data_IF_480068040534
#
_entry.id   IF_480068040534
#
_cell.length_a   1.000
_cell.length_b   1.000
_cell.length_c   1.000
_cell.angle_alpha   90.00
_cell.angle_beta   90.00
_cell.angle_gamma   90.00
#
_symmetry.space_group_name_H-M   'P 1'
#
loop_
_entity.id
_entity.type
_entity.pdbx_description
1 polymer ?
#
# COMPACT_ATOMS: atom_id res chain seq x y z
N UNK A 1 8.43 7.35 -4.30
CA UNK A 1 9.49 6.98 -3.31
C UNK A 1 10.95 7.25 -3.73
N UNK A 2 11.51 7.59 -4.68
CA UNK A 2 13.27 7.48 -4.43
C UNK A 2 13.47 9.18 -3.84
N UNK A 3 13.10 9.79 -4.64
CA UNK A 3 13.44 11.65 -3.88
C UNK A 3 13.03 11.26 -2.36
N UNK A 4 11.73 11.14 -1.98
CA UNK A 4 11.36 10.73 -0.38
C UNK A 4 12.76 9.84 0.44
N UNK A 5 13.24 9.07 -0.27
CA UNK A 5 14.29 8.45 0.32
C UNK A 5 15.22 9.06 0.60
N UNK A 6 15.80 9.30 -0.37
CA UNK A 6 16.89 10.54 -0.07
C UNK A 6 16.81 11.65 1.34
N UNK A 7 15.56 11.99 1.53
CA UNK A 7 15.21 13.17 2.58
C UNK A 7 15.44 12.38 3.99
N UNK A 8 14.77 11.02 3.64
CA UNK A 8 14.10 10.19 4.73
C UNK A 8 15.92 10.11 5.79
N UNK A 9 16.71 9.57 4.45
CA UNK A 9 17.79 9.16 4.84
C UNK A 9 18.77 10.19 5.18
N UNK A 10 18.73 11.76 5.09
CA UNK A 10 19.08 12.41 5.66
C UNK A 10 18.62 13.20 6.64
N UNK A 11 17.78 13.04 7.19
CA UNK A 11 16.80 12.91 8.61
C UNK A 11 17.63 12.53 9.76
N UNK A 12 17.53 10.58 9.06
CA UNK A 12 18.21 9.55 9.96
C UNK A 12 19.80 9.97 10.72
N UNK A 13 20.28 10.21 9.51
CA UNK A 13 22.08 10.51 9.60
C UNK A 13 21.84 11.82 10.18
N UNK A 14 21.46 13.17 9.96
CA UNK A 14 21.75 14.27 10.80
C UNK A 14 21.06 14.38 12.58
N UNK A 15 19.92 13.53 12.70
CA UNK A 15 19.31 13.77 13.81
C UNK A 15 18.79 12.39 14.96
N UNK A 16 19.02 11.32 13.97
CA UNK A 16 19.07 9.72 14.64
C UNK A 16 17.28 9.67 14.91
N UNK A 17 16.47 10.40 14.51
CA UNK A 17 15.08 10.68 14.86
C UNK A 17 14.55 10.30 13.32
N UNK A 18 13.13 9.35 13.78
CA UNK A 18 12.68 7.96 13.01
C UNK A 18 11.98 9.63 11.44
N UNK A 19 12.06 9.26 10.06
CA UNK A 19 11.67 10.21 9.39
C UNK A 19 10.07 10.08 9.40
N UNK A 20 9.20 10.36 10.22
CA UNK A 20 8.01 9.65 10.14
C UNK A 20 7.20 10.82 9.18
N UNK A 21 7.16 11.90 8.89
CA UNK A 21 6.63 13.12 8.52
C UNK A 21 7.06 13.02 6.68
N UNK A 22 8.44 13.00 6.50
CA UNK A 22 8.84 12.55 5.35
C UNK A 22 7.86 11.01 4.46
N UNK A 23 7.80 9.84 5.69
CA UNK A 23 7.40 8.37 4.86
C UNK A 23 6.29 8.42 4.67
N UNK A 24 4.60 9.03 5.85
CA UNK A 24 3.24 9.41 5.34
C UNK A 24 3.84 10.54 4.11
N UNK A 25 4.03 11.20 3.88
CA UNK A 25 3.93 12.13 2.78
C UNK A 25 4.51 11.14 1.64
N UNK A 26 5.42 10.76 1.21
CA UNK A 26 5.74 9.43 0.60
C UNK A 26 4.71 8.52 0.19
N UNK A 27 3.53 7.96 1.73
CA UNK A 27 2.80 6.69 1.31
C UNK A 27 1.67 7.80 0.94
N UNK A 28 1.19 8.71 1.53
CA UNK A 28 0.08 9.46 0.84
C UNK A 28 0.09 9.91 -0.98
N UNK A 29 0.85 9.94 -1.11
CA UNK A 29 1.33 10.04 -2.69
C UNK A 29 1.35 8.50 -3.51
N UNK A 30 2.00 7.60 -2.74
CA UNK A 30 2.13 6.41 -3.26
C UNK A 30 1.28 5.26 -3.21
N UNK A 31 0.63 5.24 -1.87
CA UNK A 31 -0.60 4.43 -2.27
C UNK A 31 -1.73 4.60 -2.92
N UNK A 32 -2.36 5.93 -3.40
CA UNK A 32 -3.22 6.14 -4.15
C UNK A 32 -2.67 5.97 -5.78
N UNK A 33 -1.37 6.47 -5.87
CA UNK A 33 -1.20 6.01 -7.31
C UNK A 33 -0.87 4.23 -7.50
N UNK A 34 -0.79 3.70 -6.51
CA UNK A 34 -0.78 2.50 -6.76
C UNK A 34 -2.50 2.02 -6.76
N UNK A 35 -3.09 2.56 -5.89
CA UNK A 35 -4.31 1.62 -6.26
C UNK A 35 -5.06 2.10 -8.09
N UNK A 36 -4.95 3.69 -8.06
CA UNK A 36 -5.23 3.71 -9.87
C UNK A 36 -4.79 2.97 -10.23
N UNK A 37 -3.40 2.62 -10.08
CA UNK A 37 -2.78 1.78 -11.35
C UNK A 37 -3.56 0.61 -11.78
N UNK A 38 -4.23 -0.06 -10.70
CA UNK A 38 -4.80 -1.31 -10.64
C UNK A 38 -5.86 -0.95 -11.54
N UNK A 39 -6.84 0.09 -10.93
CA UNK A 39 -7.85 0.53 -11.62
C UNK A 39 -7.66 1.05 -13.10
N UNK A 40 -6.38 1.20 -13.45
CA UNK A 40 -6.17 1.60 -14.88
C UNK A 40 -5.80 0.61 -15.53
N UNK A 41 -5.38 -1.05 -14.73
CA UNK A 41 -5.13 -2.34 -15.94
C UNK A 41 -6.64 -2.79 -16.13
N UNK A 42 -7.43 -2.54 -15.03
CA UNK A 42 -8.70 -3.60 -15.38
C UNK A 42 -9.96 -2.33 -16.30
N UNK A 43 -9.65 -0.96 -16.02
CA UNK A 43 -10.10 -0.10 -16.88
C UNK A 43 -10.05 -0.03 -18.66
N UNK A 44 -8.42 -0.70 -18.92
CA UNK A 44 -8.07 -0.92 -20.22
C UNK A 44 -8.85 -1.93 -20.77
N UNK A 45 -9.32 -3.22 -20.07
CA UNK A 45 -9.48 -4.25 -20.68
C UNK A 45 -11.43 -4.25 -20.17
N UNK A 46 -11.98 -3.61 -19.61
CA UNK A 46 -13.56 -3.58 -19.45
C UNK A 46 -13.88 -1.64 -18.70
N UNK A 47 -15.14 -1.70 -18.79
CA UNK A 47 -15.45 -0.59 -18.06
C UNK A 47 -16.03 -0.95 -16.63
N UNK A 48 -15.02 0.11 -15.57
CA UNK A 48 -14.67 -0.15 -14.38
C UNK A 48 -15.05 1.20 -13.60
N UNK A 49 -16.02 0.93 -13.09
CA UNK A 49 -16.85 2.26 -12.85
C UNK A 49 -16.15 3.27 -11.80
N UNK A 50 -15.97 4.42 -11.88
CA UNK A 50 -15.07 5.30 -11.25
C UNK A 50 -15.36 5.59 -9.81
N UNK A 51 -16.25 5.40 -9.05
CA UNK A 51 -16.90 4.81 -7.42
C UNK A 51 -16.04 4.38 -6.90
N UNK A 52 -15.10 2.88 -7.54
CA UNK A 52 -14.09 2.12 -6.77
C UNK A 52 -13.09 3.05 -6.66
N UNK A 53 -12.07 3.70 -7.47
CA UNK A 53 -11.27 4.71 -6.95
C UNK A 53 -11.82 5.56 -5.71
N UNK A 54 -12.66 6.17 -5.81
CA UNK A 54 -12.93 6.89 -4.44
C UNK A 54 -12.90 6.06 -3.45
N UNK A 55 -13.66 5.15 -3.72
CA UNK A 55 -13.79 4.01 -2.44
C UNK A 55 -12.50 4.09 -1.79
N UNK A 56 -11.28 3.11 -2.70
CA UNK A 56 -10.00 3.26 -2.45
C UNK A 56 -9.39 4.16 -2.01
N UNK A 57 -9.67 5.08 -2.41
CA UNK A 57 -9.02 6.92 -2.15
C UNK A 57 -9.13 7.18 -0.90
N UNK A 58 -10.61 7.08 -0.50
CA UNK A 58 -11.59 7.67 1.09
C UNK A 58 -11.03 5.92 1.73
N UNK A 59 -10.67 4.80 1.87
CA UNK A 59 -9.58 3.83 2.30
C UNK A 59 -8.54 4.47 2.94
N UNK A 60 -7.80 4.73 1.56
CA UNK A 60 -6.24 4.98 1.82
C UNK A 60 -6.12 6.17 3.13
N UNK A 61 -7.00 7.65 2.90
CA UNK A 61 -6.54 8.29 3.46
C UNK A 61 -7.37 8.67 5.02
N UNK A 62 -8.33 7.38 5.34
CA UNK A 62 -9.00 6.84 6.57
C UNK A 62 -7.69 6.05 6.81
N UNK A 63 -6.72 5.34 6.61
CA UNK A 63 -5.77 4.26 6.91
C UNK A 63 -4.38 5.18 7.37
N UNK A 64 -3.98 6.11 6.34
CA UNK A 64 -2.83 6.96 6.43
C UNK A 64 -3.07 8.15 7.27
N UNK A 65 -4.48 8.91 7.40
CA UNK A 65 -3.69 10.28 8.24
C UNK A 65 -4.10 10.05 9.47
N UNK A 66 -5.02 8.98 9.94
CA UNK A 66 -4.67 8.58 11.58
C UNK A 66 -3.63 7.70 12.13
N UNK A 67 -3.19 6.67 11.21
CA UNK A 67 -1.74 6.50 11.52
C UNK A 67 -0.88 7.05 11.69
N UNK A 68 -0.70 8.12 11.02
CA UNK A 68 0.30 9.28 10.76
C UNK A 68 0.23 10.18 12.52
N UNK A 69 -1.37 10.77 12.82
CA UNK A 69 -1.48 11.62 13.93
C UNK A 69 -0.82 10.23 14.81
N UNK A 70 -1.31 8.82 14.93
CA UNK A 70 -0.90 8.49 15.96
C UNK A 70 0.68 8.19 16.20
N UNK A 71 1.63 8.26 15.08
CA UNK A 71 2.80 8.32 14.97
C UNK A 71 3.51 9.41 15.33
N UNK A 72 2.80 10.29 14.82
CA UNK A 72 3.44 12.27 15.39
C UNK A 72 2.99 12.52 16.39
N UNK A 73 2.31 11.73 17.55
CA UNK A 73 1.67 11.94 18.49
C UNK A 73 0.82 13.36 18.62
N UNK A 74 -0.40 13.52 17.36
CA UNK A 74 -1.33 14.04 17.64
C UNK A 74 -2.68 13.33 18.11
N UNK A 75 -2.59 12.57 18.10
CA UNK A 75 -3.73 11.21 18.41
C UNK A 75 -2.85 10.18 19.25
N UNK A 76 -3.97 9.35 20.20
CA UNK A 76 -3.83 8.64 20.80
C UNK A 76 -3.19 7.23 19.73
N UNK A 77 -2.28 6.54 20.19
CA UNK A 77 -1.16 5.28 18.97
C UNK A 77 -2.15 4.61 19.40
N UNK A 78 -2.44 4.21 20.38
CA UNK A 78 -3.81 2.98 19.83
C UNK A 78 -5.48 3.14 19.09
N UNK A 79 -5.55 4.43 19.55
CA UNK A 79 -6.93 4.75 18.75
C UNK A 79 -6.22 5.22 17.04
N UNK A 80 -5.07 5.74 16.69
CA UNK A 80 -4.28 6.13 15.30
C UNK A 80 -4.22 4.60 14.67
N UNK A 81 -4.04 3.75 15.22
CA UNK A 81 -3.77 1.96 14.54
C UNK A 81 -5.02 1.76 14.55
N UNK A 82 -6.05 1.37 14.95
CA UNK A 82 -7.60 1.28 15.24
C UNK A 82 -8.59 1.71 14.29
N UNK A 83 -7.99 3.06 13.95
CA UNK A 83 -8.82 3.89 12.77
C UNK A 83 -7.88 3.58 11.31
N UNK A 84 -6.82 3.02 11.11
CA UNK A 84 -5.65 3.19 10.52
C UNK A 84 -6.02 1.59 9.56
N UNK A 85 -6.46 0.19 10.94
CA UNK A 85 -6.96 -1.08 10.44
C UNK A 85 -8.45 -0.81 9.59
N UNK A 86 -8.88 -0.20 10.46
CA UNK A 86 -10.12 -0.08 10.00
C UNK A 86 -10.02 -0.04 7.88
N UNK A 87 -9.56 1.45 8.17
CA UNK A 87 -8.89 1.98 6.47
C UNK A 87 -8.43 0.85 5.75
N UNK A 88 -7.76 0.19 5.82
CA UNK A 88 -7.07 -0.79 5.76
C UNK A 88 -8.03 -2.04 5.36
N UNK A 89 -9.28 -2.61 5.87
CA UNK A 89 -10.01 -3.59 5.90
C UNK A 89 -10.96 -2.93 5.04
N UNK A 90 -11.20 -1.84 5.24
CA UNK A 90 -12.03 -1.41 4.23
C UNK A 90 -11.68 -1.61 2.64
N UNK A 91 -10.34 -1.25 1.96
CA UNK A 91 -9.68 -1.80 1.41
C UNK A 91 -9.64 -2.97 1.05
N UNK A 92 -9.44 -4.03 1.89
CA UNK A 92 -9.13 -4.95 1.98
C UNK A 92 -10.43 -5.87 1.17
N UNK A 93 -12.18 -5.28 2.02
CA UNK A 93 -12.70 -5.45 1.51
C UNK A 93 -13.17 -5.23 -0.03
N UNK A 94 -12.97 -3.74 -0.67
CA UNK A 94 -13.48 -3.43 -2.50
C UNK A 94 -12.82 -4.04 -2.95
N UNK A 95 -11.34 -4.68 -2.50
CA UNK A 95 -10.27 -5.70 -3.68
C UNK A 95 -10.45 -6.80 -4.12
N UNK A 96 -11.86 -8.06 -2.51
CA UNK A 96 -11.71 -8.92 -2.48
C UNK A 96 -13.33 -9.19 -3.33
N UNK A 97 -14.37 -8.51 -2.41
CA UNK A 97 -15.69 -8.51 -2.62
C UNK A 97 -16.11 -7.17 -3.35
N UNK A 98 -15.47 -6.02 -3.93
CA UNK A 98 -15.96 -5.18 -4.29
C UNK A 98 -16.34 -5.51 -6.09
N UNK A 99 -16.58 -4.58 -6.19
CA UNK A 99 -16.95 -4.12 -7.98
C UNK A 99 -16.03 -4.42 -8.74
N UNK A 100 -14.73 -4.19 -9.00
CA UNK A 100 -13.46 -4.65 -9.09
C UNK A 100 -13.15 -5.83 -9.06
N UNK A 101 -13.39 -6.89 -8.36
CA UNK A 101 -12.78 -8.10 -7.90
C UNK A 101 -14.00 -8.83 -9.23
N UNK A 102 -15.07 -8.80 -8.82
CA UNK A 102 -16.20 -9.39 -9.78
C UNK A 102 -16.12 -8.77 -11.19
N UNK A 103 -15.80 -7.91 -11.43
CA UNK A 103 -15.37 -7.37 -13.10
C UNK A 103 -13.97 -8.07 -13.67
N UNK A 104 -12.84 -8.24 -12.58
CA UNK A 104 -11.68 -9.33 -12.97
C UNK A 104 -12.09 -10.26 -12.92
N UNK A 105 -13.00 -11.37 -12.35
CA UNK A 105 -13.51 -12.77 -12.42
C UNK A 105 -14.25 -12.78 -13.38
N UNK A 106 -15.08 -12.23 -14.16
CA UNK A 106 -16.14 -12.22 -14.47
C UNK A 106 -15.44 -12.18 -16.60
N UNK A 107 -14.34 -11.15 -16.22
CA UNK A 107 -14.58 -10.49 -17.62
C UNK A 107 -13.40 -9.96 -17.77
N UNK A 108 -12.03 -10.42 -17.56
CA UNK A 108 -10.55 -10.32 -17.35
C UNK A 108 -10.26 -11.25 -18.20
N UNK A 109 -8.89 -10.91 -19.27
CA UNK A 109 -8.09 -12.34 -19.71
C UNK A 109 -7.51 -12.95 -19.11
N UNK A 110 -7.16 -14.46 -18.78
CA UNK A 110 -6.64 -15.17 -17.86
C UNK A 110 -5.35 -14.09 -17.33
N UNK A 111 -4.41 -13.13 -18.50
CA UNK A 111 -3.18 -12.12 -17.58
C UNK A 111 -3.67 -11.15 -16.93
N UNK A 112 -5.04 -10.66 -16.84
CA UNK A 112 -5.62 -9.48 -16.19
C UNK A 112 -5.62 -10.35 -14.63
N UNK A 113 -6.44 -11.29 -14.38
CA UNK A 113 -7.06 -12.74 -13.43
C UNK A 113 -5.37 -12.59 -12.70
N UNK A 114 -4.26 -12.46 -12.78
CA UNK A 114 -3.04 -12.95 -12.60
C UNK A 114 -2.66 -11.94 -12.02
N UNK A 115 -2.46 -10.70 -12.56
CA UNK A 115 -2.35 -9.59 -12.13
C UNK A 115 -3.20 -9.06 -10.98
N UNK A 116 -4.65 -9.29 -10.81
CA UNK A 116 -5.38 -8.69 -10.23
C UNK A 116 -4.94 -9.34 -8.60
N UNK A 117 -5.02 -10.99 -9.00
CA UNK A 117 -4.63 -12.07 -7.79
C UNK A 117 -3.41 -11.43 -6.96
N UNK A 118 -2.09 -11.34 -8.04
CA UNK A 118 -1.15 -10.59 -7.29
C UNK A 118 -1.15 -9.56 -6.24
N UNK A 119 -2.21 -8.61 -7.03
CA UNK A 119 -2.61 -7.26 -6.24
C UNK A 119 -3.16 -7.60 -5.02
N UNK A 120 -3.99 -8.55 -4.97
CA UNK A 120 -4.98 -8.87 -3.70
C UNK A 120 -4.01 -9.65 -2.81
N UNK A 121 -2.69 -10.34 -3.27
CA UNK A 121 -1.99 -10.85 -2.05
C UNK A 121 -0.96 -9.80 -1.53
N UNK A 122 -0.60 -8.82 -2.59
CA UNK A 122 0.60 -7.51 -1.99
C UNK A 122 0.03 -6.89 -1.18
N UNK A 123 -1.37 -6.33 -1.35
CA UNK A 123 -2.58 -5.68 -0.69
C UNK A 123 -3.34 -6.22 0.86
N UNK A 124 -2.72 -7.47 1.15
CA UNK A 124 -2.96 -8.18 2.00
C UNK A 124 -1.62 -8.93 2.87
N UNK A 125 -1.26 -9.28 2.21
CA UNK A 125 0.77 -9.75 2.92
C UNK A 125 1.45 -8.72 2.72
N UNK A 126 1.90 -8.36 1.93
CA UNK A 126 2.95 -7.55 1.80
C UNK A 126 2.86 -6.27 2.76
N UNK A 127 1.33 -5.62 2.25
CA UNK A 127 0.92 -4.28 3.26
C UNK A 127 0.32 -4.71 4.90
N UNK A 128 0.73 -5.98 5.20
CA UNK A 128 0.43 -6.35 6.46
C UNK A 128 2.04 -6.33 7.20
N UNK A 129 2.96 -5.87 6.45
CA UNK A 129 3.83 -5.17 7.42
C UNK A 129 3.87 -4.07 7.91
N UNK A 130 3.38 -3.14 7.51
CA UNK A 130 3.23 -1.83 7.71
C UNK A 130 2.68 -1.80 9.40
N UNK A 131 1.23 -2.26 9.59
CA UNK A 131 0.49 -2.30 10.67
C UNK A 131 1.27 -2.75 11.72
N UNK A 132 2.16 -4.16 11.36
CA UNK A 132 3.13 -4.89 12.51
C UNK A 132 4.40 -4.19 12.64
N UNK A 133 5.19 -3.33 11.96
CA UNK A 133 5.73 -2.19 12.14
C UNK A 133 5.11 -1.64 13.07
N UNK A 134 3.67 -0.57 13.01
CA UNK A 134 3.55 0.08 13.78
C UNK A 134 3.33 -0.25 15.33
N UNK A 135 2.53 -1.64 15.31
CA UNK A 135 2.52 -2.35 16.32
C UNK A 135 3.27 -2.44 17.06
N UNK A 136 4.52 -3.39 16.85
CA UNK A 136 5.67 -3.42 17.22
C UNK A 136 7.01 -1.95 17.86
N UNK A 137 6.68 -1.08 16.72
CA UNK A 137 7.14 0.15 17.08
C UNK A 137 6.70 1.31 18.61
N UNK A 138 4.98 0.52 18.67
CA UNK A 138 4.72 2.17 19.01
C UNK A 138 3.71 1.26 20.18
N UNK A 139 3.21 0.50 20.13
CA UNK A 139 2.26 -0.91 20.96
C UNK A 139 2.44 -2.26 21.54
N UNK A 140 3.38 -2.51 21.69
CA UNK A 140 4.55 -4.07 22.25
C UNK A 140 5.44 -3.97 22.98
N UNK A 141 4.66 -2.30 23.65
CA UNK A 141 6.67 -2.08 24.50
C UNK A 141 7.29 -1.49 23.92
N UNK A 142 7.28 -1.28 22.57
CA UNK A 142 7.75 0.01 22.14
C UNK A 142 9.50 -0.80 21.81
N UNK A 143 9.76 -0.57 20.18
CA UNK A 143 11.05 -1.58 19.54
C UNK A 143 11.71 -0.34 19.29
N UNK A 144 13.12 -0.68 19.34
CA UNK A 144 14.18 0.49 18.75
C UNK A 144 13.80 0.85 17.55
N UNK A 145 13.85 2.20 17.06
CA UNK A 145 13.68 3.18 16.56
C UNK A 145 13.94 2.47 15.04
N UNK A 146 15.44 2.40 15.02
CA UNK A 146 16.39 1.71 14.02
C UNK A 146 15.72 0.39 13.28
N UNK A 147 15.38 -0.27 14.54
CA UNK A 147 14.24 -1.63 13.89
C UNK A 147 13.08 -1.35 13.30
N UNK A 148 12.29 0.12 13.51
CA UNK A 148 11.05 -0.08 13.16
C UNK A 148 11.51 0.38 11.56
N UNK A 149 12.91 1.63 11.37
CA UNK A 149 12.73 1.87 10.26
C UNK A 149 13.11 0.89 9.24
N UNK A 150 13.87 -0.20 9.45
CA UNK A 150 14.06 -1.35 8.94
C UNK A 150 13.06 -2.24 8.22
N UNK A 151 11.94 -2.73 8.94
CA UNK A 151 10.89 -2.98 8.57
C UNK A 151 10.09 -2.13 7.77
N UNK A 152 9.96 -0.83 8.19
CA UNK A 152 9.35 0.54 6.99
C UNK A 152 10.49 0.04 5.60
N UNK A 153 11.58 -0.08 5.77
CA UNK A 153 12.27 0.18 4.47
C UNK A 153 12.21 -1.53 3.80
N UNK A 154 12.12 -2.15 4.40
CA UNK A 154 11.72 -3.81 3.60
C UNK A 154 10.06 -3.90 3.37
N UNK A 155 9.26 -3.17 3.77
CA UNK A 155 7.83 -3.41 3.11
C UNK A 155 7.94 -2.47 2.49
N UNK A 156 8.55 -1.21 2.02
CA UNK A 156 8.51 -0.51 1.23
C UNK A 156 9.12 -1.34 -0.35
N UNK A 157 10.78 -1.98 -0.12
CA UNK A 157 11.01 -2.56 -1.29
C UNK A 157 10.03 -3.91 -1.79
N UNK A 158 9.33 -4.38 -0.52
CA UNK A 158 8.62 -5.37 -1.24
C UNK A 158 7.11 -4.73 -1.92
N UNK A 159 6.59 -4.22 -1.38
CA UNK A 159 5.58 -3.40 -1.91
C UNK A 159 5.86 -2.36 -3.08
N UNK A 160 6.55 -1.80 -3.54
CA UNK A 160 6.87 -1.17 -4.58
C UNK A 160 7.87 -1.30 -5.76
N UNK A 161 8.98 -1.95 -4.60
CA UNK A 161 9.86 -2.74 -6.07
C UNK A 161 9.49 -4.20 -6.68
N UNK A 162 9.14 -5.42 -6.03
CA UNK A 162 8.58 -6.44 -5.92
C UNK A 162 7.50 -6.20 -6.41
N UNK A 163 6.46 -5.60 -6.28
CA UNK A 163 5.59 -5.61 -6.83
C UNK A 163 5.57 -4.90 -8.15
N UNK A 164 6.20 -4.15 -8.09
CA UNK A 164 6.75 -3.78 -10.03
C UNK A 164 6.80 -4.69 -10.72
N UNK A 165 8.27 -5.91 -10.27
CA UNK A 165 8.61 -6.90 -11.06
C UNK A 165 7.35 -7.93 -11.49
N UNK A 166 6.26 -8.02 -10.14
CA UNK A 166 5.49 -8.86 -10.59
C UNK A 166 4.31 -8.38 -11.70
N UNK A 167 4.54 -7.22 -11.56
CA UNK A 167 3.34 -6.93 -13.07
C UNK A 167 4.07 -6.59 -14.36
N UNK A 168 5.57 -6.26 -14.60
CA UNK A 168 5.99 -6.57 -15.46
C UNK A 168 6.71 -7.60 -15.85
N UNK A 169 6.50 -8.82 -14.82
CA UNK A 169 6.59 -10.08 -15.22
C UNK A 169 4.75 -10.58 -16.40
N UNK A 170 4.16 -10.50 -15.67
CA UNK A 170 2.76 -10.59 -15.98
C UNK A 170 2.60 -10.05 -17.26
N UNK A 171 2.81 -8.84 -17.45
CA UNK A 171 2.57 -8.22 -18.97
C UNK A 171 3.48 -8.76 -20.10
N UNK A 172 4.44 -8.95 -19.62
CA UNK A 172 5.90 -9.85 -20.89
C UNK A 172 5.26 -11.34 -20.83
N UNK A 173 4.65 -11.81 -20.09
CA UNK A 173 3.83 -13.17 -20.14
C UNK A 173 2.84 -12.88 -21.27
N UNK A 174 1.90 -12.27 -20.94
CA UNK A 174 0.74 -11.74 -21.65
C UNK A 174 1.18 -11.48 -23.51
N UNK A 175 1.92 -10.86 -23.78
CA UNK A 175 2.87 -10.47 -25.03
C UNK A 175 3.33 -11.42 -25.77
N UNK A 176 4.07 -12.18 -24.75
CA UNK A 176 4.77 -13.19 -25.48
C UNK A 176 3.42 -14.16 -25.92
N UNK A 177 2.59 -14.90 -25.18
CA UNK A 177 1.54 -15.55 -25.62
C UNK A 177 0.90 -14.53 -26.92
N UNK A 178 0.56 -13.30 -26.90
CA UNK A 178 -0.46 -12.65 -28.30
C UNK A 178 1.10 -13.28 -29.50
N UNK A 179 2.34 -13.08 -29.51
CA UNK A 179 3.62 -13.62 -30.88
C UNK A 179 3.63 -14.47 -31.18
#
# INVERSE_FOLDING_TARGET
AAFHYFYMREVWVMSGDTPTDFRYIDWLLTVPLLMIEFYLILAAITKVAGGVFWRLLIGTLVMLVPGYMGEAGYLNVTVGFGIGMLGWAFILYEIFFGEASKVAANEAPAAVQKAYTLMKWTVTIGWSIYPLGYFFGYMAGGTDVGVLNIVYNLADVLNKIAFGLFIWYAANEDTSAKA
#
